data_IF_192680144636
#
_entry.id   IF_192680144636
#
_cell.length_a   1.000
_cell.length_b   1.000
_cell.length_c   1.000
_cell.angle_alpha   90.00
_cell.angle_beta   90.00
_cell.angle_gamma   90.00
#
_symmetry.space_group_name_H-M   'P 1'
#
loop_
_entity.id
_entity.type
_entity.pdbx_description
1 polymer ?
#
# COMPACT_ATOMS: atom_id res chain seq x y z
N UNK A 1 -7.34 17.64 9.79
CA UNK A 1 -6.29 16.75 8.60
C UNK A 1 -5.47 16.57 9.15
N UNK A 2 -4.64 15.49 8.99
CA UNK A 2 -2.98 15.41 9.47
C UNK A 2 -2.81 14.07 8.40
N UNK A 3 -1.46 13.73 8.07
CA UNK A 3 -0.60 13.03 7.12
C UNK A 3 0.29 11.99 8.15
N UNK A 4 0.07 10.74 8.01
CA UNK A 4 0.55 9.39 8.16
C UNK A 4 0.92 8.58 7.12
N UNK A 5 2.11 8.19 7.59
CA UNK A 5 2.78 7.38 6.79
C UNK A 5 2.94 5.72 7.67
N UNK A 6 2.60 4.20 7.09
CA UNK A 6 2.85 3.21 7.61
C UNK A 6 3.60 2.51 6.31
N UNK A 7 4.48 1.44 6.64
CA UNK A 7 4.83 0.66 5.55
C UNK A 7 4.37 -1.02 5.91
N UNK A 8 5.06 -1.76 4.97
CA UNK A 8 5.10 -3.15 4.96
C UNK A 8 3.59 -4.09 6.08
N UNK A 9 2.48 -3.61 5.82
CA UNK A 9 1.29 -4.32 6.32
C UNK A 9 1.09 -5.78 6.15
N UNK A 10 1.86 -6.47 4.98
CA UNK A 10 1.66 -7.68 4.93
C UNK A 10 0.46 -8.45 5.14
N UNK A 11 -0.84 -7.82 5.09
CA UNK A 11 -2.02 -8.65 4.94
C UNK A 11 -2.07 -9.83 3.93
N UNK A 12 -2.74 -10.91 4.67
CA UNK A 12 -3.34 -12.08 4.27
C UNK A 12 -4.37 -12.77 4.22
N UNK A 13 -5.78 -11.55 4.85
CA UNK A 13 -6.87 -12.43 4.99
C UNK A 13 -7.31 -13.28 3.72
N UNK A 14 -7.16 -12.89 2.73
CA UNK A 14 -7.45 -13.32 1.57
C UNK A 14 -6.72 -14.89 0.53
N UNK A 15 -5.62 -15.15 1.46
CA UNK A 15 -4.01 -15.69 1.29
C UNK A 15 -3.64 -16.68 2.61
N UNK A 16 -3.72 -17.45 2.04
CA UNK A 16 -2.13 -18.74 3.41
C UNK A 16 -0.98 -18.62 3.67
N UNK A 17 -0.94 -17.16 3.76
CA UNK A 17 0.61 -16.88 4.44
C UNK A 17 0.67 -15.78 5.37
N UNK A 18 0.57 -16.36 6.83
CA UNK A 18 -0.24 -16.16 8.00
C UNK A 18 1.21 -15.43 8.56
N UNK A 19 1.38 -13.90 8.80
CA UNK A 19 2.29 -13.10 9.71
C UNK A 19 2.94 -13.43 10.90
N UNK A 20 1.44 -14.29 11.85
CA UNK A 20 1.24 -14.44 13.22
C UNK A 20 2.66 -15.54 13.47
N UNK A 21 3.22 -16.79 12.54
CA UNK A 21 4.54 -17.22 12.63
C UNK A 21 5.93 -16.65 13.29
N UNK A 22 5.78 -15.67 12.88
CA UNK A 22 6.83 -14.61 13.42
C UNK A 22 6.65 -13.90 14.49
N UNK A 23 8.09 -13.93 15.26
CA UNK A 23 7.68 -13.09 16.98
C UNK A 23 7.41 -11.56 16.71
N UNK A 24 6.29 -11.45 17.28
CA UNK A 24 5.95 -9.63 17.38
C UNK A 24 5.16 -9.64 16.65
N UNK A 25 4.39 -10.95 15.55
CA UNK A 25 3.48 -10.77 14.41
C UNK A 25 1.80 -10.58 14.82
N UNK A 26 2.07 -11.48 16.58
CA UNK A 26 0.81 -11.91 17.25
C UNK A 26 -0.36 -10.97 17.16
N UNK A 27 -1.50 -11.29 16.13
CA UNK A 27 -2.96 -10.49 16.50
C UNK A 27 -2.50 -9.17 15.65
N UNK A 28 -1.60 -9.22 14.75
CA UNK A 28 -1.03 -7.96 14.16
C UNK A 28 -1.98 -6.88 13.55
N UNK A 29 -3.29 -7.85 13.01
CA UNK A 29 -4.49 -7.05 11.93
C UNK A 29 -4.94 -6.20 12.87
N UNK A 30 -5.46 -6.77 14.01
CA UNK A 30 -6.46 -6.49 15.02
C UNK A 30 -5.80 -5.22 15.81
N UNK A 31 -4.05 -5.53 16.03
CA UNK A 31 -3.68 -4.55 16.63
C UNK A 31 -3.67 -3.50 15.58
N UNK A 32 -3.02 -3.65 14.52
CA UNK A 32 -3.18 -2.59 12.97
C UNK A 32 -5.11 -1.94 13.43
N UNK A 33 -5.75 -2.30 13.06
CA UNK A 33 -7.16 -2.31 13.11
C UNK A 33 -7.63 -0.67 14.41
N UNK A 34 -7.24 -1.66 15.89
CA UNK A 34 -7.32 -1.01 17.01
C UNK A 34 -6.71 0.15 16.78
N UNK A 35 -5.05 0.47 16.89
CA UNK A 35 -4.02 1.68 16.89
C UNK A 35 -4.53 2.95 15.53
N UNK A 36 -4.91 2.07 14.43
CA UNK A 36 -5.54 2.81 13.23
C UNK A 36 -6.84 3.63 13.56
N UNK A 37 -7.84 3.26 13.92
CA UNK A 37 -9.14 3.87 14.97
C UNK A 37 -8.66 4.87 15.69
N UNK A 38 -7.93 4.47 16.91
CA UNK A 38 -7.36 5.61 17.72
C UNK A 38 -6.94 6.70 17.11
N UNK A 39 -5.96 6.90 16.25
CA UNK A 39 -4.91 7.91 15.66
C UNK A 39 -5.76 8.77 14.44
N UNK A 40 -6.54 7.53 13.72
CA UNK A 40 -7.19 8.22 12.46
C UNK A 40 -8.12 8.53 12.60
N UNK A 41 -8.73 9.93 11.60
CA UNK A 41 -10.40 10.28 11.63
C UNK A 41 -10.22 10.32 10.28
N UNK A 42 -11.84 10.69 9.35
CA UNK A 42 -11.95 10.03 8.22
C UNK A 42 -11.27 11.40 7.23
N UNK A 43 -11.36 12.61 8.10
CA UNK A 43 -10.38 14.03 7.83
C UNK A 43 -8.80 13.42 7.10
N UNK A 44 -8.19 12.03 7.79
CA UNK A 44 -6.80 12.25 7.50
C UNK A 44 -6.85 11.64 6.43
N UNK A 45 -5.50 11.31 6.65
CA UNK A 45 -4.64 11.32 5.11
C UNK A 45 -3.56 10.21 5.60
N UNK A 46 -3.28 8.71 4.98
CA UNK A 46 -2.42 7.84 5.33
C UNK A 46 -2.01 7.12 4.14
N UNK A 47 -0.61 7.88 4.01
CA UNK A 47 0.12 7.13 2.94
C UNK A 47 0.74 5.40 3.04
N UNK A 48 0.03 4.79 2.62
CA UNK A 48 0.91 3.16 2.58
C UNK A 48 1.71 2.88 1.76
N UNK A 49 2.90 2.97 2.29
CA UNK A 49 4.77 2.84 1.58
C UNK A 49 4.89 1.51 0.76
N UNK A 50 3.95 0.26 0.85
CA UNK A 50 3.90 -0.69 -0.07
C UNK A 50 4.29 -1.81 1.13
N UNK A 51 3.93 -3.09 0.35
CA UNK A 51 4.27 -4.54 0.70
C UNK A 51 2.91 -4.70 1.78
N UNK A 52 1.70 -4.43 0.86
CA UNK A 52 0.59 -4.17 1.70
C UNK A 52 -0.07 -5.61 1.57
N UNK A 53 -0.28 -6.67 0.71
CA UNK A 53 -0.79 -7.88 0.62
C UNK A 53 -0.02 -8.94 -0.06
N UNK A 54 0.12 -10.24 0.64
CA UNK A 54 0.86 -11.17 0.39
C UNK A 54 0.14 -12.15 -0.81
N UNK A 55 -1.11 -11.53 -1.47
CA UNK A 55 -1.73 -11.87 -2.55
C UNK A 55 -1.18 -11.73 -3.60
N UNK A 56 -1.21 -12.84 -4.50
CA UNK A 56 -0.36 -13.31 -5.82
C UNK A 56 -0.94 -12.48 -7.25
N UNK A 57 -2.02 -12.15 -6.88
CA UNK A 57 -3.11 -11.73 -7.95
C UNK A 57 -4.07 -10.71 -7.40
N UNK A 58 -4.84 -9.70 -8.10
CA UNK A 58 -5.67 -8.57 -8.07
C UNK A 58 -7.13 -8.90 -7.18
N UNK A 59 -7.24 -10.12 -7.65
CA UNK A 59 -8.49 -10.63 -7.39
C UNK A 59 -8.58 -11.50 -5.85
N UNK A 60 -7.07 -11.59 -5.49
CA UNK A 60 -6.82 -12.44 -3.80
C UNK A 60 -6.46 -11.22 -2.84
N UNK A 61 -6.52 -10.22 -3.53
CA UNK A 61 -5.97 -8.68 -2.66
C UNK A 61 -7.45 -8.29 -2.02
N UNK A 62 -8.63 -8.92 -2.55
CA UNK A 62 -9.43 -8.40 -2.97
C UNK A 62 -10.28 -7.91 -1.17
N UNK A 63 -9.70 -9.12 -0.05
CA UNK A 63 -9.94 -9.26 1.25
C UNK A 63 -9.28 -7.76 2.03
N UNK A 64 -8.42 -7.75 1.52
CA UNK A 64 -7.10 -6.86 1.97
C UNK A 64 -7.27 -5.61 1.74
N UNK A 65 -7.87 -5.13 0.51
CA UNK A 65 -7.92 -4.08 0.10
C UNK A 65 -9.48 -3.39 0.75
N UNK A 66 -10.48 -4.38 1.20
CA UNK A 66 -11.82 -4.30 1.81
C UNK A 66 -11.37 -3.83 3.52
N UNK A 67 -10.70 -4.49 4.01
CA UNK A 67 -10.62 -4.03 4.75
C UNK A 67 -9.48 -2.54 5.53
N UNK A 68 -8.58 -2.78 4.11
CA UNK A 68 -8.07 -0.71 4.40
C UNK A 68 -8.53 -0.10 3.92
N UNK A 69 -10.05 -0.27 3.10
CA UNK A 69 -10.88 0.36 3.14
C UNK A 69 -12.15 1.08 4.20
N UNK A 70 -12.20 -0.15 4.83
CA UNK A 70 -13.17 -0.05 6.03
C UNK A 70 -12.58 0.53 7.17
N UNK A 71 -11.21 1.08 6.87
CA UNK A 71 -10.54 1.78 8.30
C UNK A 71 -10.57 3.65 8.15
N UNK A 72 -10.60 4.29 8.78
CA UNK A 72 -10.64 5.75 8.70
C UNK A 72 -10.01 6.88 7.80
N UNK A 73 -10.07 7.87 7.19
CA UNK A 73 -9.26 7.99 6.88
C UNK A 73 -9.11 7.74 4.99
N UNK A 74 -8.26 9.02 3.79
CA UNK A 74 -7.85 8.48 2.99
C UNK A 74 -6.82 7.80 3.02
N UNK A 75 -6.93 6.82 1.83
CA UNK A 75 -5.51 6.16 1.93
C UNK A 75 -4.34 6.12 0.54
N UNK A 76 -3.33 6.75 0.80
CA UNK A 76 -3.01 6.59 -0.63
C UNK A 76 -1.27 5.61 -0.48
N UNK A 77 -1.70 4.31 -1.17
CA UNK A 77 -0.93 3.24 -1.64
C UNK A 77 0.12 3.43 -2.77
N UNK A 78 1.17 3.08 -2.19
CA UNK A 78 2.59 2.66 -3.03
C UNK A 78 2.98 1.24 -3.24
N UNK A 79 3.38 1.04 -4.39
CA UNK A 79 3.99 -0.68 -4.79
C UNK A 79 4.82 -0.80 -4.07
N UNK A 80 4.93 -1.91 -3.00
CA UNK A 80 6.22 -2.37 -2.77
C UNK A 80 7.20 -3.67 -3.20
N UNK A 81 7.81 -4.03 -2.52
CA UNK A 81 8.61 -5.20 -3.55
C UNK A 81 7.61 -6.49 -3.84
N UNK A 82 6.75 -6.66 -2.50
CA UNK A 82 6.26 -8.07 -2.42
C UNK A 82 4.20 -8.34 -2.52
N UNK A 83 4.14 -6.67 -3.27
CA UNK A 83 2.94 -6.58 -3.93
C UNK A 83 3.08 -7.07 -5.44
N UNK A 84 2.97 -8.61 -5.34
CA UNK A 84 2.58 -9.23 -6.59
C UNK A 84 1.60 -9.14 -7.49
N UNK A 85 0.44 -8.96 -6.63
CA UNK A 85 -0.97 -8.46 -6.86
C UNK A 85 -0.80 -7.07 -7.89
N UNK A 86 0.09 -6.20 -7.34
CA UNK A 86 -0.29 -4.84 -8.50
C UNK A 86 -0.32 -5.33 -10.01
N UNK A 87 -0.99 -4.44 -11.03
CA UNK A 87 -1.37 -4.49 -12.21
C UNK A 87 -1.65 -3.21 -12.79
N UNK A 88 -1.87 -2.89 -14.00
CA UNK A 88 -1.96 -1.85 -14.86
C UNK A 88 -3.10 -0.72 -13.59
N UNK A 89 -2.15 0.30 -14.04
CA UNK A 89 -3.58 1.34 -13.39
C UNK A 89 -4.84 1.24 -13.72
N UNK A 90 -5.24 0.94 -14.84
CA UNK A 90 -6.44 1.21 -15.58
C UNK A 90 -7.28 -0.29 -15.00
N UNK A 91 -6.47 -1.05 -14.80
CA UNK A 91 -6.88 -2.33 -14.33
C UNK A 91 -6.99 -2.26 -12.55
N UNK A 92 -6.40 -1.45 -11.85
CA UNK A 92 -5.92 -1.24 -10.61
C UNK A 92 -7.77 0.07 -10.00
N UNK A 93 -7.51 0.71 -10.88
CA UNK A 93 -8.69 1.73 -10.49
C UNK A 93 -10.02 1.03 -11.21
N UNK A 94 -10.43 0.22 -12.27
CA UNK A 94 -11.40 -0.48 -12.13
C UNK A 94 -12.03 -1.52 -11.08
N UNK A 95 -10.78 -2.34 -10.79
CA UNK A 95 -10.97 -3.13 -9.37
C UNK A 95 -11.46 -2.06 -8.03
N UNK A 96 -11.33 -0.84 -7.68
CA UNK A 96 -11.85 -0.45 -6.30
C UNK A 96 -12.80 0.47 -7.13
N UNK A 97 -13.32 0.62 -7.91
CA UNK A 97 -14.78 0.85 -8.60
C UNK A 97 -15.63 -0.11 -8.39
N UNK A 98 -15.36 -1.36 -8.87
CA UNK A 98 -16.22 -2.18 -8.85
C UNK A 98 -16.40 -2.98 -7.65
N UNK A 99 -15.58 -3.10 -6.66
CA UNK A 99 -15.72 -3.05 -5.77
C UNK A 99 -16.08 -2.16 -4.45
N UNK A 100 -16.24 -1.04 -4.99
CA UNK A 100 -16.60 0.36 -4.28
C UNK A 100 -15.81 0.80 -2.74
N UNK A 101 -14.43 0.41 -3.60
CA UNK A 101 -13.06 1.12 -2.24
C UNK A 101 -13.20 2.56 -2.70
N UNK A 102 -13.60 3.52 -2.17
CA UNK A 102 -13.68 4.74 -2.17
C UNK A 102 -12.77 5.98 -1.50
N UNK A 103 -12.05 5.31 -0.75
CA UNK A 103 -11.18 5.59 0.43
C UNK A 103 -9.60 5.58 -0.21
N UNK A 104 -9.39 4.92 -1.17
CA UNK A 104 -8.35 4.37 -1.39
C UNK A 104 -7.68 4.99 -3.26
N UNK A 105 -6.86 5.07 -2.91
CA UNK A 105 -6.38 5.76 -4.10
C UNK A 105 -4.41 5.12 -4.40
N UNK A 106 -3.88 4.76 -5.61
CA UNK A 106 -2.46 4.27 -5.83
C UNK A 106 -2.25 5.47 -6.46
N UNK A 107 -0.87 5.41 -5.58
CA UNK A 107 0.61 6.24 -6.30
C UNK A 107 1.58 5.72 -7.17
N UNK A 108 0.94 5.93 -8.50
CA UNK A 108 2.21 5.66 -9.18
C UNK A 108 2.12 6.27 -10.53
N UNK A 109 3.32 7.12 -10.99
CA UNK A 109 3.79 8.38 -11.54
C UNK A 109 2.71 9.37 -11.68
N UNK A 110 2.29 9.69 -10.56
CA UNK A 110 1.17 10.56 -10.24
C UNK A 110 1.54 11.18 -8.90
N UNK A 111 0.74 12.50 -8.51
CA UNK A 111 0.81 13.09 -7.42
C UNK A 111 -0.96 13.46 -6.92
N UNK A 112 -1.08 13.50 -5.62
CA UNK A 112 -2.36 13.73 -4.81
C UNK A 112 -2.11 15.06 -4.15
N UNK A 113 -2.62 15.51 -3.59
CA UNK A 113 -2.89 17.08 -3.25
C UNK A 113 -3.42 16.92 -1.84
N UNK A 114 -2.77 16.77 -0.46
CA UNK A 114 -3.21 16.83 0.78
C UNK A 114 -2.98 18.12 1.51
N UNK A 115 -3.68 18.72 1.70
CA UNK A 115 -3.78 20.51 2.34
C UNK A 115 -2.52 21.08 1.12
N UNK A 116 -1.83 21.75 1.98
CA UNK A 116 -0.13 22.91 1.66
C UNK A 116 0.09 21.22 0.77
N UNK A 117 0.64 19.79 0.78
CA UNK A 117 1.38 19.31 -0.08
C UNK A 117 0.81 18.37 -1.03
N UNK A 118 2.29 17.65 -1.43
CA UNK A 118 2.06 17.28 -3.03
C UNK A 118 2.63 15.88 -2.32
N UNK A 119 1.53 14.72 -2.54
CA UNK A 119 1.79 13.58 -2.24
C UNK A 119 1.99 12.98 -3.73
N UNK A 120 3.58 12.79 -3.39
CA UNK A 120 4.43 11.76 -5.28
C UNK A 120 5.17 10.71 -4.64
N UNK A 121 5.05 9.83 -5.38
CA UNK A 121 6.04 8.91 -4.76
C UNK A 121 6.21 7.62 -6.33
N UNK A 122 7.74 6.66 -6.28
CA UNK A 122 7.52 5.43 -6.99
C UNK A 122 7.75 4.31 -6.08
N UNK A 123 8.15 2.90 -6.54
CA UNK A 123 7.96 1.67 -5.93
C UNK A 123 9.14 1.64 -5.30
N UNK A 124 10.12 2.64 -5.35
CA UNK A 124 11.66 2.38 -5.19
C UNK A 124 12.65 1.15 -5.37
N UNK A 125 13.44 0.72 -5.15
CA UNK A 125 14.35 -0.11 -5.29
C UNK A 125 15.46 -0.06 -4.68
N UNK A 126 16.01 -1.34 -3.81
CA UNK A 126 17.15 -1.54 -2.97
C UNK A 126 18.64 -1.74 -4.16
N UNK A 127 19.18 -1.29 -3.33
CA UNK A 127 20.52 -1.16 -4.53
C UNK A 127 21.42 -2.05 -3.86
N UNK A 128 21.67 -2.92 -4.99
CA UNK A 128 22.68 -4.09 -4.73
C UNK A 128 24.02 -4.45 -5.85
N UNK A 129 25.23 -3.76 -5.45
CA UNK A 129 26.29 -3.78 -6.37
C UNK A 129 26.46 -4.94 -7.20
N UNK A 130 25.86 -6.09 -6.75
CA UNK A 130 26.21 -7.34 -7.22
C UNK A 130 25.07 -7.74 -8.57
N UNK A 131 24.25 -6.90 -8.51
CA UNK A 131 22.97 -6.86 -9.69
C UNK A 131 23.25 -5.42 -10.22
N UNK A 132 23.41 -6.22 -11.51
CA UNK A 132 24.27 -4.69 -12.85
C UNK A 132 22.19 -4.51 -13.25
N UNK A 133 21.56 -5.24 -12.93
CA UNK A 133 19.60 -4.93 -13.15
C UNK A 133 19.40 -3.76 -12.36
N UNK A 134 20.18 -3.68 -10.86
CA UNK A 134 19.51 -2.90 -10.05
C UNK A 134 19.71 -1.77 -9.86
N UNK A 135 20.56 -1.31 -10.71
CA UNK A 135 21.20 0.51 -10.77
C UNK A 135 20.09 0.67 -11.69
N UNK A 136 19.81 0.18 -13.08
CA UNK A 136 18.90 0.77 -14.26
C UNK A 136 17.55 0.64 -13.50
N UNK A 137 17.26 0.10 -12.62
CA UNK A 137 15.87 0.04 -11.92
C UNK A 137 16.16 1.50 -11.40
N UNK A 138 16.75 1.93 -10.23
CA UNK A 138 16.79 2.51 -9.43
C UNK A 138 16.90 4.16 -10.17
N UNK A 139 17.84 4.07 -10.67
CA UNK A 139 17.89 5.29 -11.92
C UNK A 139 16.23 5.83 -12.81
N UNK A 140 15.67 4.55 -13.32
CA UNK A 140 14.20 4.35 -13.60
C UNK A 140 13.64 5.48 -12.88
N UNK A 141 13.11 4.63 -11.37
CA UNK A 141 12.41 5.15 -10.39
C UNK A 141 12.32 6.65 -10.11
N UNK A 142 13.85 6.94 -10.02
CA UNK A 142 14.32 7.68 -9.82
C UNK A 142 13.79 9.45 -10.95
N UNK A 143 13.76 9.03 -12.23
CA UNK A 143 13.57 10.02 -13.02
C UNK A 143 11.94 9.79 -13.03
N UNK A 144 10.95 8.91 -12.35
CA UNK A 144 9.81 9.11 -12.56
C UNK A 144 8.91 10.03 -10.81
N UNK A 145 10.29 10.43 -10.39
CA UNK A 145 9.60 11.34 -9.20
C UNK A 145 9.54 12.91 -10.26
#
# INVERSE_FOLDING_TARGET
MSLYAIGDTHLSLGTDKPMDIFHGWDNYVERLESNWKKLITDEDTVVILGDVSWAMKLENAAEDLAFINSLPGQKLILKGNHDSWWNTMSKMNGFLEENSFSTIKFIFNNAYRVGDYSICGTRGWFFDDTQQHSEKVVKREAARL
#
